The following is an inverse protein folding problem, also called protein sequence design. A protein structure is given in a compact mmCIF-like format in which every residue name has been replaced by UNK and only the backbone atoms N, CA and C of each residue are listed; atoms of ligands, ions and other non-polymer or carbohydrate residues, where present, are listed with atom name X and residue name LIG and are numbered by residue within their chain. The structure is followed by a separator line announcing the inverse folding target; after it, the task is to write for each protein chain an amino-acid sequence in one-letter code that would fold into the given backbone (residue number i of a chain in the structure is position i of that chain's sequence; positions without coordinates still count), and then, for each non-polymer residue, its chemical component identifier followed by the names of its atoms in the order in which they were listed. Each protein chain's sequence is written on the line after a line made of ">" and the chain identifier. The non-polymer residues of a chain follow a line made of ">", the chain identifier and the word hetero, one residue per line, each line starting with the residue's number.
data_IF_201861608589
#
_entry.id   IF_201861608589
#
_cell.length_a   1.000
_cell.length_b   1.000
_cell.length_c   1.000
_cell.angle_alpha   90.00
_cell.angle_beta   90.00
_cell.angle_gamma   90.00
#
_symmetry.space_group_name_H-M   'P 1'
#
loop_
_entity.id
_entity.type
_entity.pdbx_description
1 polymer ?
#
# COMPACT_ATOMS: atom_id res chain seq x y z
N UNK A 1 -8.73 -4.08 -24.96
CA UNK A 1 -6.99 -3.85 -25.41
C UNK A 1 -6.73 -3.89 -27.13
N UNK A 2 -6.57 -2.35 -27.46
CA UNK A 2 -6.22 -2.27 -28.98
C UNK A 2 -5.08 -1.88 -29.14
N UNK A 3 -4.28 -2.02 -30.26
CA UNK A 3 -3.10 -1.53 -30.65
C UNK A 3 -2.98 -0.93 -31.73
N UNK A 4 -2.25 0.15 -32.06
CA UNK A 4 -2.12 0.54 -33.84
C UNK A 4 -0.27 0.95 -33.88
N UNK A 5 0.42 1.61 -34.79
CA UNK A 5 1.69 1.14 -35.04
C UNK A 5 2.40 1.85 -34.05
N UNK A 6 1.90 2.44 -33.37
CA UNK A 6 2.34 3.58 -32.09
C UNK A 6 1.91 3.28 -30.60
N UNK A 7 1.01 3.05 -30.39
CA UNK A 7 0.31 2.77 -29.02
C UNK A 7 -0.42 1.35 -28.93
N UNK A 8 -0.34 1.49 -27.29
CA UNK A 8 -1.13 -0.03 -27.05
C UNK A 8 -2.33 0.88 -26.24
N UNK A 9 -3.69 0.69 -26.54
CA UNK A 9 -4.53 1.27 -25.75
C UNK A 9 -5.45 0.52 -24.75
N UNK A 10 -5.81 0.44 -23.74
CA UNK A 10 -6.67 -0.06 -22.48
C UNK A 10 -7.21 0.87 -22.48
N UNK A 11 -8.62 0.02 -22.34
CA UNK A 11 -10.05 0.63 -21.88
C UNK A 11 -9.75 -0.29 -20.63
N UNK A 12 -10.59 0.44 -19.54
CA UNK A 12 -10.46 0.25 -18.72
C UNK A 12 -12.18 1.09 -17.90
N UNK A 13 -12.38 0.68 -16.59
CA UNK A 13 -13.17 1.24 -16.38
C UNK A 13 -13.34 2.67 -15.51
N UNK A 14 -14.46 3.57 -15.69
CA UNK A 14 -13.91 5.08 -15.50
C UNK A 14 -14.29 5.09 -13.79
N UNK A 15 -13.40 5.80 -12.99
CA UNK A 15 -13.14 6.08 -11.88
C UNK A 15 -13.57 7.62 -11.37
N UNK A 16 -14.88 7.78 -11.43
CA UNK A 16 -15.19 9.05 -10.95
C UNK A 16 -14.88 9.61 -9.61
N UNK A 17 -14.78 8.74 -8.52
CA UNK A 17 -14.56 8.97 -7.44
C UNK A 17 -13.04 9.93 -6.86
N UNK A 18 -12.19 9.89 -8.15
CA UNK A 18 -10.35 9.99 -8.39
C UNK A 18 -9.92 9.14 -7.17
N UNK A 19 -8.71 9.71 -6.64
CA UNK A 19 -7.91 9.00 -5.67
C UNK A 19 -8.89 9.44 -4.44
N UNK A 20 -8.20 8.02 -3.71
CA UNK A 20 -8.89 8.11 -1.76
C UNK A 20 -8.34 9.14 -1.14
N UNK A 21 -7.17 9.67 -1.49
CA UNK A 21 -6.32 10.47 -0.73
C UNK A 21 -6.87 12.20 -0.92
N UNK A 22 -7.30 11.95 -2.65
CA UNK A 22 -8.10 13.22 -2.46
C UNK A 22 -9.34 13.85 -1.28
N UNK A 23 -9.87 12.76 -0.40
CA UNK A 23 -10.63 13.05 0.20
C UNK A 23 -9.68 13.36 1.73
N UNK A 24 -8.64 12.64 1.98
CA UNK A 24 -7.55 12.81 3.01
C UNK A 24 -7.19 14.47 3.04
N UNK A 25 -6.85 14.91 1.99
CA UNK A 25 -6.51 16.64 2.06
C UNK A 25 -7.78 17.42 2.27
N UNK A 26 -9.14 16.96 1.91
CA UNK A 26 -10.39 17.81 2.70
C UNK A 26 -10.26 17.66 4.08
N UNK A 27 -9.69 16.68 5.00
CA UNK A 27 -10.14 16.30 5.81
C UNK A 27 -9.04 16.18 6.49
N UNK A 28 -7.70 16.34 6.66
CA UNK A 28 -6.53 16.43 7.18
C UNK A 28 -6.55 14.94 7.76
N UNK A 29 -7.03 14.19 8.25
CA UNK A 29 -7.37 12.45 8.31
C UNK A 29 -8.23 11.78 8.18
N UNK A 30 -8.77 10.88 8.18
CA UNK A 30 -9.74 9.69 8.33
C UNK A 30 -9.85 9.49 9.77
N UNK A 31 -11.11 10.10 10.07
CA UNK A 31 -11.47 8.66 11.26
C UNK A 31 -11.38 7.55 11.38
N UNK A 32 -11.15 7.26 12.35
CA UNK A 32 -10.45 5.21 12.27
C UNK A 32 -11.75 4.65 12.08
N UNK A 33 -12.38 5.09 11.74
CA UNK A 33 -13.61 3.65 11.34
C UNK A 33 -12.98 3.81 9.81
N UNK A 34 -13.32 5.29 9.08
CA UNK A 34 -12.89 5.14 7.57
C UNK A 34 -11.53 4.91 7.34
N UNK A 35 -10.53 5.08 7.79
CA UNK A 35 -9.42 4.46 7.59
C UNK A 35 -9.55 2.90 7.89
N UNK A 36 -9.84 2.18 8.81
CA UNK A 36 -10.60 0.66 8.84
C UNK A 36 -11.16 0.35 7.89
N UNK A 37 -11.93 1.00 7.51
CA UNK A 37 -12.82 -0.05 6.20
C UNK A 37 -12.41 0.43 4.49
N UNK A 38 -11.18 1.69 4.80
CA UNK A 38 -10.38 1.67 3.35
C UNK A 38 -9.53 0.37 3.34
N UNK A 39 -8.82 0.18 4.86
CA UNK A 39 -7.50 -0.55 5.14
C UNK A 39 -7.92 -2.07 4.77
N UNK A 40 -9.48 -2.26 5.29
CA UNK A 40 -10.13 -3.69 4.87
C UNK A 40 -10.52 -4.20 3.48
N UNK A 41 -11.08 -2.94 2.71
CA UNK A 41 -11.16 -3.02 1.29
C UNK A 41 -10.07 -3.12 0.22
N UNK A 42 -8.50 -2.74 0.76
CA UNK A 42 -7.31 -2.94 0.59
C UNK A 42 -7.11 -3.81 0.34
N UNK A 43 -6.96 -4.76 2.05
CA UNK A 43 -6.51 -6.07 2.10
C UNK A 43 -7.69 -7.13 1.11
N UNK A 44 -8.83 -6.90 1.35
CA UNK A 44 -9.70 -7.92 0.63
C UNK A 44 -9.30 -8.06 -0.94
N UNK A 45 -9.04 -6.99 -1.62
CA UNK A 45 -8.79 -6.46 -3.06
C UNK A 45 -7.20 -7.79 -3.44
N UNK A 46 -6.53 -7.57 -2.08
CA UNK A 46 -4.58 -8.09 -2.00
C UNK A 46 -5.01 -9.45 -1.74
N UNK A 47 -5.69 -9.57 -0.94
CA UNK A 47 -6.04 -11.31 -0.62
C UNK A 47 -6.32 -11.98 -1.97
N UNK A 48 -7.22 -11.05 -2.61
CA UNK A 48 -7.48 -11.70 -4.21
C UNK A 48 -6.92 -12.10 -4.80
N UNK A 49 -5.94 -11.26 -5.35
CA UNK A 49 -4.58 -11.15 -6.23
C UNK A 49 -3.80 -12.02 -5.54
N UNK A 50 -3.25 -12.37 -4.35
CA UNK A 50 -2.85 -13.29 -3.80
C UNK A 50 -3.02 -14.84 -3.72
N UNK A 51 -4.21 -15.06 -3.39
CA UNK A 51 -4.78 -16.20 -3.80
C UNK A 51 -4.17 -16.71 -5.50
N UNK A 52 -4.22 -15.62 -6.40
CA UNK A 52 -4.26 -15.99 -8.20
C UNK A 52 -2.98 -16.07 -8.07
N UNK A 53 -1.83 -15.94 -6.78
CA UNK A 53 -0.08 -15.67 -7.12
C UNK A 53 -0.01 -14.61 -7.71
N UNK A 54 -0.50 -13.24 -7.65
CA UNK A 54 -0.43 -12.05 -8.51
C UNK A 54 0.51 -11.33 -6.89
N UNK A 55 1.23 -10.79 -6.88
CA UNK A 55 1.78 -9.52 -6.11
C UNK A 55 1.61 -8.33 -6.77
N UNK A 56 1.29 -6.92 -6.21
CA UNK A 56 1.27 -5.96 -7.01
C UNK A 56 2.57 -5.37 -6.57
N UNK A 57 2.93 -4.95 -5.79
CA UNK A 57 4.27 -4.32 -5.67
C UNK A 57 4.32 -2.42 -5.42
N UNK A 58 3.36 -2.39 -5.61
CA UNK A 58 2.80 -0.71 -6.03
C UNK A 58 1.86 -0.04 -5.19
N UNK A 59 1.78 -0.82 -4.34
CA UNK A 59 0.54 -0.44 -3.37
C UNK A 59 1.02 0.93 -2.95
N UNK A 60 -0.40 2.19 -3.51
CA UNK A 60 0.23 3.40 -2.71
C UNK A 60 -1.40 4.72 -3.15
N UNK A 61 -0.94 5.64 -2.36
CA UNK A 61 -2.34 6.40 -2.57
C UNK A 61 -2.97 6.99 -3.88
N UNK A 62 -2.08 6.91 -4.60
CA UNK A 62 -2.49 7.34 -6.25
C UNK A 62 -3.18 6.01 -6.80
N UNK A 63 -2.49 4.86 -6.41
CA UNK A 63 -3.13 3.34 -7.01
C UNK A 63 -4.86 3.16 -6.25
N UNK A 64 -5.24 3.66 -5.55
CA UNK A 64 -6.66 3.72 -4.38
C UNK A 64 -7.08 4.27 -5.28
N UNK A 65 -8.18 3.97 -6.20
CA UNK A 65 -9.40 5.17 -6.77
C UNK A 65 -10.55 4.72 -6.26
N UNK A 66 -11.51 5.56 -6.44
CA UNK A 66 -13.09 5.29 -6.29
C UNK A 66 -13.58 5.28 -7.39
N UNK A 67 -14.57 4.23 -7.53
CA UNK A 67 -15.53 4.01 -9.00
C UNK A 67 -16.90 5.36 -8.64
N UNK A 68 -16.70 5.74 -7.35
CA UNK A 68 -18.21 6.45 -7.16
C UNK A 68 -17.80 7.65 -6.12
N UNK A 69 -18.64 9.10 -5.91
CA UNK A 69 -17.77 9.67 -5.19
C UNK A 69 -18.91 9.27 -3.94
N UNK A 70 -20.42 9.02 -4.63
CA UNK A 70 -20.99 8.97 -3.87
C UNK A 70 -21.38 7.95 -2.78
N UNK A 71 -20.38 6.67 -3.00
CA UNK A 71 -20.30 5.87 -2.28
C UNK A 71 -19.34 5.47 -1.70
N UNK A 72 -18.34 6.45 -2.02
CA UNK A 72 -17.26 6.92 -1.39
C UNK A 72 -16.34 5.30 -1.29
N UNK A 73 -15.70 4.76 0.27
CA UNK A 73 -14.68 3.91 0.73
C UNK A 73 -15.59 2.67 0.03
N UNK A 74 -16.83 2.47 -0.12
CA UNK A 74 -17.48 1.57 -0.44
C UNK A 74 -17.01 1.28 -1.88
N UNK A 75 -16.68 2.01 -3.07
CA UNK A 75 -15.92 2.14 -4.07
C UNK A 75 -14.97 2.01 -4.20
N UNK A 76 -14.06 1.41 -2.94
CA UNK A 76 -12.58 1.31 -3.28
C UNK A 76 -12.01 0.46 -4.23
N UNK A 77 -11.31 0.69 -5.23
CA UNK A 77 -10.59 -0.51 -6.22
C UNK A 77 -8.84 -0.04 -6.29
N UNK A 78 -8.14 -0.99 -6.76
CA UNK A 78 -6.73 -1.07 -6.79
C UNK A 78 -6.23 -1.03 -8.06
N UNK A 79 -5.96 -0.04 -8.45
CA UNK A 79 -5.60 0.39 -9.98
C UNK A 79 -3.82 0.20 -10.23
N UNK A 80 -3.06 0.55 -11.47
CA UNK A 80 -1.87 0.44 -11.61
C UNK A 80 -1.26 -1.23 -11.61
N UNK A 81 -1.72 -2.21 -12.28
CA UNK A 81 -0.80 -3.43 -11.85
C UNK A 81 0.98 -3.46 -12.75
N UNK A 82 1.31 -2.29 -13.42
CA UNK A 82 2.38 -2.04 -14.05
C UNK A 82 3.21 -3.01 -13.59
N UNK A 83 3.73 -2.90 -12.21
CA UNK A 83 4.92 -3.40 -11.50
C UNK A 83 4.43 -4.56 -10.88
N UNK A 84 3.44 -5.34 -10.94
CA UNK A 84 3.00 -6.58 -11.05
C UNK A 84 3.19 -8.24 -11.47
N UNK A 85 3.10 -8.80 -10.85
CA UNK A 85 4.18 -10.01 -10.72
C UNK A 85 3.41 -11.38 -10.62
N UNK A 86 3.40 -12.20 -11.31
CA UNK A 86 3.05 -13.41 -10.97
C UNK A 86 3.85 -14.38 -10.24
N UNK A 87 3.68 -15.32 -9.29
CA UNK A 87 4.38 -15.58 -8.40
C UNK A 87 3.48 -17.32 -8.64
N UNK A 88 3.84 -17.89 -10.03
CA UNK A 88 3.51 -19.65 -10.29
C UNK A 88 3.23 -20.26 -9.46
N UNK A 89 4.04 -20.55 -8.16
CA UNK A 89 4.14 -21.56 -6.95
C UNK A 89 4.43 -20.76 -5.49
N UNK A 90 3.71 -21.65 -4.50
CA UNK A 90 3.58 -20.64 -3.09
C UNK A 90 5.10 -19.96 -2.93
N UNK A 91 6.09 -21.31 -3.32
CA UNK A 91 7.25 -20.35 -2.90
C UNK A 91 8.27 -19.71 -3.51
N UNK A 92 7.57 -19.34 -4.74
CA UNK A 92 8.15 -18.35 -5.68
C UNK A 92 8.46 -16.86 -5.43
N UNK A 93 9.27 -16.57 -5.78
CA UNK A 93 10.17 -14.88 -5.36
C UNK A 93 10.08 -14.12 -6.13
N UNK A 94 10.38 -13.20 -5.98
CA UNK A 94 10.67 -11.56 -6.85
C UNK A 94 11.68 -11.56 -6.59
N UNK A 95 12.54 -10.30 -7.98
CA UNK A 95 14.37 -10.18 -7.02
C UNK A 95 14.34 -8.79 -8.20
N UNK A 96 13.38 -8.26 -8.30
CA UNK A 96 13.22 -6.94 -9.02
C UNK A 96 13.06 -6.19 -7.70
N UNK A 97 14.03 -4.76 -7.95
CA UNK A 97 13.79 -3.92 -6.37
C UNK A 97 12.65 -2.73 -7.80
N UNK A 98 11.68 -2.90 -7.10
CA UNK A 98 10.22 -1.66 -7.97
C UNK A 98 9.90 -1.64 -6.93
N UNK A 99 8.96 -0.47 -7.09
CA UNK A 99 7.79 0.56 -6.77
C UNK A 99 8.31 2.18 -5.77
N UNK A 100 7.33 2.39 -5.49
CA UNK A 100 7.75 3.78 -4.88
C UNK A 100 8.15 4.17 -3.76
N UNK A 101 9.32 4.69 -3.92
CA UNK A 101 10.13 5.21 -2.45
C UNK A 101 9.01 5.71 -1.26
N UNK A 102 9.51 5.14 -0.12
CA UNK A 102 8.32 5.48 1.35
C UNK A 102 7.32 4.32 1.49
N UNK A 103 6.83 3.81 0.48
CA UNK A 103 5.92 2.73 0.12
C UNK A 103 6.87 1.21 0.39
N UNK A 104 8.02 1.20 -0.22
CA UNK A 104 8.72 -0.15 -0.40
C UNK A 104 9.11 -0.64 0.49
N UNK A 105 9.11 -1.92 1.11
CA UNK A 105 9.22 -3.16 2.04
C UNK A 105 11.05 -2.81 2.18
N UNK A 106 11.39 -3.04 3.71
CA UNK A 106 12.97 -3.32 3.24
C UNK A 106 13.59 -3.70 2.76
N UNK A 107 13.13 -5.59 2.47
CA UNK A 107 13.55 -6.85 1.78
C UNK A 107 13.94 -6.42 0.39
N UNK A 108 12.92 -5.34 -0.23
CA UNK A 108 12.99 -5.10 -1.76
C UNK A 108 14.11 -4.01 -1.83
N UNK A 109 14.61 -3.46 -0.84
CA UNK A 109 15.65 -1.79 -1.08
C UNK A 109 16.49 -2.76 -0.81
N UNK A 110 17.01 -3.72 0.00
CA UNK A 110 17.78 -4.34 0.08
C UNK A 110 18.18 -5.49 -0.66
N UNK A 111 17.42 -5.46 -2.32
CA UNK A 111 17.72 -6.59 -3.22
C UNK A 111 17.55 -8.03 -2.77
N UNK A 112 16.32 -8.21 -1.77
CA UNK A 112 16.61 -9.73 -1.02
C UNK A 112 15.25 -10.39 -2.06
N UNK A 113 15.47 -11.77 -2.11
CA UNK A 113 14.59 -12.19 -2.46
C UNK A 113 12.58 -12.51 -1.84
N UNK A 114 11.72 -11.41 -2.48
CA UNK A 114 10.37 -11.33 -1.67
C UNK A 114 9.29 -12.01 -2.74
N UNK A 115 8.60 -12.14 -1.63
CA UNK A 115 7.02 -12.60 -2.26
C UNK A 115 5.77 -11.50 -1.52
N UNK A 116 4.47 -12.09 -1.50
CA UNK A 116 3.39 -11.19 -1.20
C UNK A 116 3.34 -10.03 0.53
N UNK A 117 4.43 -10.65 0.89
CA UNK A 117 4.47 -9.87 2.51
C UNK A 117 4.88 -8.19 1.85
N UNK A 118 5.75 -8.04 0.94
CA UNK A 118 5.90 -6.72 0.54
C UNK A 118 4.68 -5.79 0.49
N UNK A 119 3.74 -6.55 -0.13
CA UNK A 119 2.66 -5.72 0.02
C UNK A 119 1.69 -5.47 1.01
N UNK A 120 2.20 -6.28 2.29
CA UNK A 120 1.59 -6.05 3.30
C UNK A 120 2.32 -4.90 4.06
N UNK A 121 3.45 -4.52 4.01
CA UNK A 121 4.11 -3.72 4.62
C UNK A 121 3.83 -2.32 3.93
N UNK A 122 3.54 -2.04 2.68
CA UNK A 122 2.77 -0.97 1.61
C UNK A 122 1.45 -0.89 2.14
N UNK A 123 0.85 -1.77 2.28
CA UNK A 123 -0.84 -1.62 3.31
C UNK A 123 -0.78 -1.10 4.32
N UNK A 124 0.61 -1.19 5.50
CA UNK A 124 1.13 -0.95 6.87
C UNK A 124 1.31 0.68 6.42
N UNK A 125 2.00 1.13 5.49
CA UNK A 125 2.20 2.86 5.14
C UNK A 125 0.87 3.30 5.06
N UNK A 126 0.39 2.95 3.77
CA UNK A 126 -0.78 3.46 3.86
C UNK A 126 -1.82 3.74 5.19
N UNK A 127 -2.03 2.63 5.75
CA UNK A 127 -3.16 2.85 6.42
C UNK A 127 -2.28 3.52 7.91
N UNK A 128 -0.81 3.77 8.02
CA UNK A 128 -0.51 4.61 8.83
C UNK A 128 -0.78 6.13 8.08
N UNK A 129 -0.70 6.25 6.90
CA UNK A 129 -1.44 7.82 6.66
C UNK A 129 -2.50 7.97 6.34
N UNK A 130 -3.30 7.19 6.58
CA UNK A 130 -4.99 6.67 6.52
C UNK A 130 -5.10 7.58 8.27
N UNK A 131 -4.64 7.10 8.99
CA UNK A 131 -4.91 7.26 10.51
C UNK A 131 -4.24 8.64 11.32
N UNK A 132 -2.91 8.89 10.29
CA UNK A 132 -2.48 10.33 11.19
C UNK A 132 -2.04 11.22 9.96
N UNK A 133 -2.23 11.37 8.42
CA UNK A 133 -2.18 12.19 7.69
C UNK A 133 -0.89 12.57 7.46
N UNK A 134 0.18 12.06 7.95
CA UNK A 134 1.25 11.87 7.82
C UNK A 134 2.14 10.32 7.41
N UNK A 135 3.42 10.65 6.46
CA UNK A 135 3.81 9.02 6.34
C UNK A 135 5.01 8.54 7.38
N UNK A 136 5.21 7.39 7.45
CA UNK A 136 5.47 6.79 9.21
C UNK A 136 6.99 6.94 8.26
N UNK A 137 7.76 6.98 7.69
CA UNK A 137 8.80 7.44 6.74
C UNK A 137 9.11 8.50 5.71
N UNK A 138 10.39 9.48 6.37
CA UNK A 138 9.85 10.60 5.80
C UNK A 138 11.11 11.30 5.55
N UNK A 139 11.73 11.25 4.53
CA UNK A 139 13.36 12.03 4.27
C UNK A 139 13.34 13.06 3.05
N UNK A 140 14.39 14.09 3.11
CA UNK A 140 14.24 14.75 2.11
C UNK A 140 15.36 14.12 0.91
N UNK A 141 16.38 13.23 1.76
CA UNK A 141 17.61 12.22 0.93
C UNK A 141 17.12 10.96 0.87
N UNK A 142 16.78 10.28 -0.62
CA UNK A 142 16.75 9.02 -0.86
C UNK A 142 17.15 7.81 0.02
N UNK A 143 18.48 8.59 0.52
CA UNK A 143 19.31 7.20 1.22
C UNK A 143 19.08 7.47 2.47
N UNK A 144 18.72 8.62 3.25
CA UNK A 144 18.46 8.39 4.58
C UNK A 144 16.80 7.63 4.89
N UNK A 145 16.01 8.02 3.96
CA UNK A 145 14.59 7.66 3.89
C UNK A 145 15.05 6.11 3.95
N UNK A 146 15.83 5.60 3.07
CA UNK A 146 16.02 4.18 2.43
C UNK A 146 16.27 3.50 4.05
N UNK A 147 17.55 4.20 4.65
CA UNK A 147 18.14 3.68 5.40
C UNK A 147 16.99 3.72 7.03
N UNK A 148 16.28 4.50 6.82
CA UNK A 148 15.11 5.04 8.06
C UNK A 148 14.25 3.41 7.82
N UNK A 149 13.38 3.26 6.49
CA UNK A 149 12.84 2.12 6.27
C UNK A 149 13.71 0.83 6.44
N UNK A 150 15.06 0.78 5.88
CA UNK A 150 15.71 -0.96 6.56
C UNK A 150 15.73 -0.95 8.35
N UNK A 151 16.21 0.25 8.67
CA UNK A 151 16.13 -0.07 10.41
C UNK A 151 14.72 0.33 10.89
N UNK A 152 13.38 0.32 9.92
CA UNK A 152 12.00 0.50 10.80
C UNK A 152 11.70 1.24 11.67
N UNK A 153 12.52 2.44 11.60
CA UNK A 153 12.55 3.70 12.35
C UNK A 153 10.98 4.63 11.99
N UNK A 154 10.05 4.08 12.82
CA UNK A 154 9.04 5.14 12.99
C UNK A 154 8.25 5.08 14.13
N UNK A 155 7.53 6.19 14.39
CA UNK A 155 7.32 6.96 15.81
C UNK A 155 5.70 7.25 15.68
N UNK A 156 5.25 6.66 16.51
CA UNK A 156 3.66 7.22 16.94
C UNK A 156 3.33 8.80 17.91
N UNK A 157 3.58 9.94 17.01
CA UNK A 157 3.77 11.09 17.82
C UNK A 157 2.40 11.71 18.30
N UNK A 158 1.98 12.69 18.80
CA UNK A 158 0.71 13.44 19.33
C UNK A 158 -0.57 13.29 18.30
N UNK A 159 -0.36 13.10 17.02
CA UNK A 159 -1.52 12.75 16.05
C UNK A 159 -2.11 11.42 16.64
N UNK A 160 -1.13 10.47 16.95
CA UNK A 160 -1.52 9.39 17.45
C UNK A 160 -2.54 8.98 18.96
N UNK A 161 -2.63 9.83 19.61
CA UNK A 161 -3.07 10.48 20.95
C UNK A 161 -4.33 9.86 21.40
N UNK A 162 -4.99 9.72 20.33
CA UNK A 162 -6.67 9.76 19.85
C UNK A 162 -6.91 7.83 19.12
N UNK A 163 -5.71 7.64 18.83
CA UNK A 163 -5.84 6.57 17.86
C UNK A 163 -5.94 5.42 19.16
N UNK A 164 -6.82 4.28 18.78
CA UNK A 164 -7.02 3.27 19.39
C UNK A 164 -5.36 1.90 19.66
N UNK A 165 -5.39 1.73 20.93
CA UNK A 165 -4.13 0.39 20.91
C UNK A 165 -4.12 -0.43 19.90
N UNK A 166 -5.64 -0.96 19.14
CA UNK A 166 -5.91 -2.04 18.23
C UNK A 166 -5.40 -1.49 16.75
N UNK A 167 -5.43 -0.41 16.74
CA UNK A 167 -4.98 0.42 15.34
C UNK A 167 -3.66 0.54 15.40
N UNK A 168 -2.87 0.63 16.53
CA UNK A 168 -1.52 0.71 16.40
C UNK A 168 -0.69 -0.43 16.69
N UNK A 169 -1.46 -1.59 17.13
CA UNK A 169 -1.01 -3.21 17.61
C UNK A 169 -0.90 -3.27 15.69
N UNK A 170 -1.76 -3.23 14.82
CA UNK A 170 -1.99 -3.33 13.72
C UNK A 170 -1.00 -2.96 12.75
N UNK A 171 -0.87 -1.54 12.81
CA UNK A 171 0.17 -0.94 12.41
C UNK A 171 2.23 -1.93 12.99
N UNK A 172 2.11 -2.02 13.78
CA UNK A 172 3.29 -2.39 14.40
C UNK A 172 3.57 -3.82 14.34
N UNK A 173 2.71 -4.83 13.99
CA UNK A 173 2.43 -5.75 13.04
C UNK A 173 2.82 -5.73 11.83
N UNK A 174 2.27 -5.02 10.69
CA UNK A 174 2.66 -4.69 9.29
C UNK A 174 3.80 -4.34 9.25
N UNK A 175 4.60 -3.22 10.04
CA UNK A 175 5.59 -2.55 9.82
C UNK A 175 6.63 -3.03 10.53
N UNK A 176 6.86 -4.10 9.84
CA UNK A 176 7.81 -5.51 10.74
C UNK A 176 9.50 -5.63 9.39
N UNK A 177 10.38 -5.16 9.62
CA UNK A 177 11.17 -5.78 8.97
C UNK A 177 11.25 -6.80 8.46
N UNK A 178 11.38 -7.75 9.50
CA UNK A 178 11.34 -9.14 8.65
C UNK A 178 9.95 -9.45 8.02
N UNK A 179 9.79 -10.23 6.95
CA UNK A 179 8.96 -10.34 6.24
C UNK A 179 7.78 -11.75 6.56
N UNK A 180 9.01 -12.38 7.42
CA UNK A 180 8.25 -13.69 7.78
C UNK A 180 7.27 -13.74 9.15
N UNK A 181 8.05 -12.81 9.83
CA UNK A 181 7.44 -12.16 11.10
C UNK A 181 6.08 -11.32 10.78
N UNK A 182 6.45 -10.51 9.66
CA UNK A 182 4.91 -9.31 9.28
C UNK A 182 3.44 -10.16 9.49
N UNK A 183 2.66 -9.42 9.62
CA UNK A 183 1.04 -9.62 9.89
C UNK A 183 0.85 -10.27 8.22
N UNK A 184 0.11 -10.99 8.25
CA UNK A 184 -0.81 -11.57 6.66
C UNK A 184 -1.87 -12.17 6.73
N UNK A 185 -2.75 -11.12 5.46
CA UNK A 185 -4.12 -12.13 5.53
C UNK A 185 -4.55 -13.48 5.34
#
# INVERSE_FOLDING_TARGET
>A
MFEDERHWCLVMELMEGGELFDQILDKECFSEKEARDATRAIVDAILYCHKQGIIHRDIKPENLLLSSKELGISSLKIADFGLARLLPQENSMASTTCGTPGYVAPEVLMQLPYGKECDYWSIGVVTFILLSGTPPFYEEDNFALFEQIKACKYEFDESWTKISPEAKDFITKTLVADPKARLTC
#
